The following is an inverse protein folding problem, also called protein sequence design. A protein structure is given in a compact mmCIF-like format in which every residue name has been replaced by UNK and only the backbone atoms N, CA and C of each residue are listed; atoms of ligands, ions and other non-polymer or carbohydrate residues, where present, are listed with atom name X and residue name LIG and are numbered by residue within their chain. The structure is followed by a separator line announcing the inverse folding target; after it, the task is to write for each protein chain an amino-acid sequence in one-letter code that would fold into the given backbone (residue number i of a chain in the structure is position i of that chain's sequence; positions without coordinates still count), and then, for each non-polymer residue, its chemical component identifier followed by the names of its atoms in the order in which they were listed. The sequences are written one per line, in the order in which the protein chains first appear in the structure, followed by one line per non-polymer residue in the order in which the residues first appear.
data_IF_050562992266
#
_entry.id   IF_050562992266
#
_cell.length_a   1.000
_cell.length_b   1.000
_cell.length_c   1.000
_cell.angle_alpha   90.00
_cell.angle_beta   90.00
_cell.angle_gamma   90.00
#
_symmetry.space_group_name_H-M   'P 1'
#
loop_
_entity.id
_entity.type
_entity.pdbx_description
1 polymer ?
#
# COMPACT_ATOMS: atom_id res chain seq x y z
N UNK A 1 -6.49 16.01 7.52
CA UNK A 1 -8.19 15.23 7.63
C UNK A 1 -8.15 13.65 6.41
N UNK A 2 -7.63 13.79 4.92
CA UNK A 2 -7.57 13.32 4.27
C UNK A 2 -6.50 12.15 4.67
N UNK A 3 -5.69 12.12 5.43
CA UNK A 3 -4.66 11.14 5.39
C UNK A 3 -4.98 10.33 7.00
N UNK A 4 -5.97 10.68 7.82
CA UNK A 4 -6.68 9.76 8.42
C UNK A 4 -7.43 9.30 8.57
N UNK A 5 -8.42 9.22 7.30
CA UNK A 5 -9.80 9.12 6.52
C UNK A 5 -8.89 7.77 5.93
N UNK A 6 -7.94 7.98 5.03
CA UNK A 6 -7.15 6.56 4.76
C UNK A 6 -6.86 5.55 5.40
N UNK A 7 -6.00 5.72 7.04
CA UNK A 7 -5.72 5.20 7.43
C UNK A 7 -6.80 4.28 8.36
N UNK A 8 -8.03 5.09 8.78
CA UNK A 8 -9.16 4.87 9.02
C UNK A 8 -10.42 3.36 8.13
N UNK A 9 -9.75 3.79 7.00
CA UNK A 9 -10.49 2.81 5.50
C UNK A 9 -9.36 1.73 5.78
N UNK A 10 -8.04 2.21 5.73
CA UNK A 10 -7.04 0.60 5.96
C UNK A 10 -6.59 -0.28 6.92
N UNK A 11 -7.17 0.64 8.08
CA UNK A 11 -7.43 -0.34 9.17
C UNK A 11 -8.72 -1.50 8.93
N UNK A 12 -9.78 -0.59 8.43
CA UNK A 12 -10.95 -1.09 8.25
C UNK A 12 -10.89 -2.73 7.26
N UNK A 13 -10.23 -2.28 6.16
CA UNK A 13 -9.71 -2.86 5.04
C UNK A 13 -9.18 -4.31 5.72
N UNK A 14 -8.30 -3.93 6.76
CA UNK A 14 -7.34 -5.26 7.44
C UNK A 14 -8.52 -5.79 8.03
N UNK A 15 -9.20 -5.22 9.29
CA UNK A 15 -10.29 -6.11 9.85
C UNK A 15 -11.14 -7.11 9.25
N UNK A 16 -11.70 -6.86 7.94
CA UNK A 16 -12.21 -7.34 6.99
C UNK A 16 -11.36 -8.77 6.73
N UNK A 17 -10.15 -8.22 6.20
CA UNK A 17 -9.53 -9.71 5.90
C UNK A 17 -9.38 -10.37 7.21
N UNK A 18 -8.72 -10.04 7.87
CA UNK A 18 -8.85 -10.93 9.48
C UNK A 18 -10.10 -11.78 9.40
N UNK A 19 -11.56 -11.19 9.37
CA UNK A 19 -12.55 -12.37 9.93
C UNK A 19 -12.51 -12.50 8.30
N UNK A 20 -12.54 -12.78 6.87
CA UNK A 20 -12.67 -13.24 6.01
C UNK A 20 -11.51 -14.68 6.21
N UNK A 21 -10.20 -14.52 6.30
CA UNK A 21 -8.91 -15.52 7.11
C UNK A 21 -9.88 -16.30 7.44
N UNK A 22 -10.71 -15.61 8.71
CA UNK A 22 -10.69 -16.84 10.13
C UNK A 22 -11.99 -18.22 9.55
N UNK A 23 -12.67 -17.39 8.48
CA UNK A 23 -14.04 -18.11 7.90
C UNK A 23 -13.59 -19.47 7.47
N UNK A 24 -12.25 -19.51 6.68
CA UNK A 24 -11.79 -20.38 5.98
C UNK A 24 -11.49 -21.90 6.86
N UNK A 25 -11.58 -23.13 6.21
CA UNK A 25 -11.49 -24.27 7.35
C UNK A 25 -10.15 -24.51 7.33
N UNK A 26 -9.10 -24.18 6.66
CA UNK A 26 -7.99 -24.63 6.47
C UNK A 26 -6.39 -23.69 6.16
N UNK A 27 -5.23 -23.70 7.12
CA UNK A 27 -4.06 -22.94 6.57
C UNK A 27 -3.79 -22.49 4.94
N UNK A 28 -4.11 -23.96 4.16
CA UNK A 28 -3.98 -23.59 2.81
C UNK A 28 -5.02 -23.13 2.29
N UNK A 29 -6.24 -22.80 2.56
CA UNK A 29 -7.66 -22.08 1.95
C UNK A 29 -7.20 -20.44 2.38
N UNK A 30 -6.30 -20.62 3.78
CA UNK A 30 -6.46 -19.08 4.19
C UNK A 30 -4.87 -18.43 3.55
N UNK A 31 -3.92 -19.32 2.98
CA UNK A 31 -2.80 -18.92 2.42
C UNK A 31 -3.39 -18.76 0.76
N UNK A 32 -3.81 -19.93 0.28
CA UNK A 32 -4.63 -19.03 -1.25
C UNK A 32 -5.40 -17.73 -1.23
N UNK A 33 -6.24 -17.54 -0.66
CA UNK A 33 -7.12 -16.12 -0.08
C UNK A 33 -6.72 -14.77 0.37
N UNK A 34 -4.86 -15.02 0.96
CA UNK A 34 -4.22 -13.86 1.56
C UNK A 34 -3.48 -13.68 0.47
N UNK A 35 -2.58 -14.57 -0.39
CA UNK A 35 -2.21 -14.25 -1.68
C UNK A 35 -2.69 -13.20 -2.61
N UNK A 36 -3.74 -13.39 -2.98
CA UNK A 36 -5.08 -12.97 -3.70
C UNK A 36 -5.26 -11.15 -3.38
N UNK A 37 -5.73 -11.30 -2.05
CA UNK A 37 -6.00 -10.28 -1.18
C UNK A 37 -4.77 -9.36 -1.03
N UNK A 38 -3.66 -10.03 -0.77
CA UNK A 38 -1.97 -9.10 -1.15
C UNK A 38 -1.66 -8.08 -1.65
N UNK A 39 -2.57 -8.36 -3.42
CA UNK A 39 -2.43 -7.42 -4.35
C UNK A 39 -2.79 -6.05 -4.06
N UNK A 40 -4.14 -6.26 -3.06
CA UNK A 40 -4.84 -4.80 -2.66
C UNK A 40 -3.88 -4.59 -1.25
N UNK A 41 -3.13 -5.04 -0.42
CA UNK A 41 -3.17 -4.81 1.00
C UNK A 41 -1.07 -3.74 0.17
N UNK A 42 -1.49 -2.53 0.96
CA UNK A 42 -0.54 -1.65 0.86
C UNK A 42 -0.48 -0.79 2.44
N UNK A 43 0.75 -0.75 2.66
CA UNK A 43 0.77 0.04 4.25
C UNK A 43 0.37 -0.73 5.34
N UNK A 44 0.51 -1.66 5.34
CA UNK A 44 0.15 -2.44 6.23
C UNK A 44 1.03 -2.52 7.85
N UNK A 45 0.45 -1.88 8.71
CA UNK A 45 0.83 -1.62 10.40
C UNK A 45 1.30 -3.31 11.09
N UNK A 46 2.30 -3.29 11.87
CA UNK A 46 2.60 -4.13 11.81
C UNK A 46 1.43 -5.16 13.10
N UNK A 47 0.65 -4.15 14.25
CA UNK A 47 -0.46 -4.52 14.40
C UNK A 47 -1.31 -5.36 13.96
N UNK A 48 -1.57 -4.74 12.67
CA UNK A 48 -2.07 -5.46 11.71
C UNK A 48 -1.75 -7.05 10.87
N UNK A 49 -0.34 -6.74 10.79
CA UNK A 49 0.25 -8.01 10.31
C UNK A 49 0.17 -9.06 11.42
N UNK A 50 0.25 -8.54 12.84
CA UNK A 50 0.05 -9.74 14.01
C UNK A 50 -1.17 -10.03 13.68
N UNK A 51 -2.40 -9.16 13.55
CA UNK A 51 -3.60 -10.12 13.62
C UNK A 51 -4.15 -11.09 12.86
N UNK A 52 -3.14 -10.79 11.29
CA UNK A 52 -3.47 -11.71 10.09
C UNK A 52 -2.62 -12.84 10.91
N UNK A 53 -1.65 -12.75 11.26
CA UNK A 53 -0.59 -13.99 11.29
C UNK A 53 -1.19 -14.95 12.79
N UNK A 54 -2.07 -14.28 13.91
CA UNK A 54 -3.16 -14.66 14.17
C UNK A 54 -3.89 -16.16 14.03
N UNK A 55 -4.69 -15.50 12.49
CA UNK A 55 -5.39 -16.37 12.06
C UNK A 55 -4.91 -17.88 11.63
N UNK A 56 -3.85 -17.66 11.88
CA UNK A 56 -2.99 -19.45 11.69
C UNK A 56 -2.74 -20.02 13.05
N UNK A 57 -3.20 -21.32 12.83
CA UNK A 57 -2.88 -22.29 13.70
C UNK A 57 -1.10 -22.69 13.90
N UNK A 58 -0.71 -22.88 13.04
CA UNK A 58 0.59 -23.30 13.17
C UNK A 58 1.53 -22.43 12.24
N UNK A 59 3.28 -22.60 13.09
CA UNK A 59 4.25 -21.83 13.15
C UNK A 59 4.35 -21.53 11.84
N UNK A 60 4.98 -22.99 11.44
CA UNK A 60 4.85 -23.43 9.87
C UNK A 60 4.05 -22.37 8.79
N UNK A 61 3.24 -21.79 9.28
CA UNK A 61 1.98 -21.24 8.32
C UNK A 61 1.89 -19.90 8.37
N UNK A 62 2.54 -19.26 9.70
CA UNK A 62 2.63 -18.28 10.33
C UNK A 62 3.85 -17.51 9.22
N UNK A 63 4.72 -18.41 9.00
CA UNK A 63 6.27 -18.40 8.34
C UNK A 63 5.50 -17.84 6.67
N UNK A 64 4.48 -18.67 6.10
CA UNK A 64 4.33 -18.77 4.76
C UNK A 64 3.52 -17.43 4.51
N UNK A 65 2.33 -17.18 5.55
CA UNK A 65 1.50 -15.81 5.73
C UNK A 65 2.37 -14.74 5.95
N UNK A 66 3.51 -14.59 6.33
CA UNK A 66 4.70 -13.41 6.75
C UNK A 66 5.11 -13.36 4.98
N UNK A 67 5.81 -14.35 4.95
CA UNK A 67 6.39 -13.84 3.33
C UNK A 67 5.30 -13.44 2.21
N UNK A 68 4.02 -14.08 2.33
CA UNK A 68 2.88 -13.58 1.59
C UNK A 68 2.90 -12.00 1.99
N UNK A 69 3.03 -11.65 3.32
CA UNK A 69 2.60 -9.90 3.41
C UNK A 69 3.74 -8.67 3.48
N UNK A 70 4.57 -9.91 4.19
CA UNK A 70 6.17 -9.01 4.43
C UNK A 70 6.27 -7.55 3.40
N UNK A 71 6.56 -7.98 2.15
CA UNK A 71 6.26 -6.54 0.93
C UNK A 71 5.37 -5.19 1.17
N UNK A 72 4.19 -6.04 2.10
CA UNK A 72 3.17 -4.48 2.41
C UNK A 72 3.01 -4.07 3.52
N UNK A 73 4.30 -4.63 4.66
CA UNK A 73 4.27 -4.15 5.69
C UNK A 73 4.95 -2.77 5.80
N UNK A 74 4.39 -1.71 6.52
CA UNK A 74 5.44 -0.12 6.16
C UNK A 74 6.50 0.18 6.43
N UNK A 75 6.54 -0.97 7.72
CA UNK A 75 7.77 -0.03 8.81
C UNK A 75 7.93 -2.10 9.07
N UNK A 76 8.97 -2.46 8.59
CA UNK A 76 9.57 -4.12 9.13
C UNK A 76 10.30 -4.28 9.77
N UNK A 77 11.22 -3.13 10.61
CA UNK A 77 12.18 -2.79 11.58
C UNK A 77 11.48 -2.88 12.86
N UNK A 78 9.78 -2.24 13.27
CA UNK A 78 9.94 -2.31 14.30
C UNK A 78 8.98 -3.90 14.67
N UNK A 79 10.03 -5.20 14.73
CA UNK A 79 9.37 -6.38 14.42
C UNK A 79 8.99 -7.13 15.31
N UNK A 80 9.54 -6.67 16.44
CA UNK A 80 9.32 -7.30 18.15
C UNK A 80 8.09 -7.99 18.51
N UNK A 81 6.97 -7.24 18.04
CA UNK A 81 5.69 -7.92 17.74
C UNK A 81 5.48 -9.27 17.04
N UNK A 82 5.71 -9.28 15.59
CA UNK A 82 5.84 -10.64 14.98
C UNK A 82 6.96 -11.33 15.46
N UNK A 83 7.92 -10.93 15.61
CA UNK A 83 9.06 -12.04 15.88
C UNK A 83 8.56 -12.92 17.26
N UNK A 84 7.54 -12.34 18.23
CA UNK A 84 6.57 -13.26 19.29
C UNK A 84 6.28 -14.22 18.84
N UNK A 85 5.54 -14.31 17.56
CA UNK A 85 4.73 -14.98 17.53
C UNK A 85 6.04 -16.52 17.16
N UNK A 86 7.29 -16.52 16.75
CA UNK A 86 7.93 -17.47 16.23
C UNK A 86 8.90 -17.94 17.29
N UNK A 87 8.56 -17.08 18.69
CA UNK A 87 9.49 -17.77 20.12
C UNK A 87 9.79 -19.09 20.15
N UNK A 88 9.27 -19.93 20.01
CA UNK A 88 9.25 -21.03 20.28
C UNK A 88 10.22 -21.83 19.25
N UNK A 89 10.66 -21.74 18.01
CA UNK A 89 11.10 -22.40 17.25
C UNK A 89 12.43 -21.47 16.61
N UNK A 90 13.67 -21.65 17.06
CA UNK A 90 14.78 -20.65 16.91
C UNK A 90 14.89 -20.77 15.07
N UNK A 91 14.48 -21.60 14.31
CA UNK A 91 14.65 -21.78 12.96
C UNK A 91 13.82 -21.07 12.35
N UNK A 92 12.33 -20.89 12.61
CA UNK A 92 11.32 -20.33 12.51
C UNK A 92 11.70 -18.75 12.65
N UNK A 93 12.05 -18.32 13.97
CA UNK A 93 12.73 -17.07 13.74
C UNK A 93 13.45 -16.78 13.27
N UNK A 94 14.59 -16.81 13.10
CA UNK A 94 15.53 -17.20 12.14
C UNK A 94 15.13 -16.52 10.46
N UNK A 95 14.49 -17.37 9.89
CA UNK A 95 13.50 -17.15 9.32
C UNK A 95 12.74 -15.79 8.90
N UNK A 96 11.80 -15.48 10.01
CA UNK A 96 10.91 -14.63 9.95
C UNK A 96 11.95 -13.13 10.01
N UNK A 97 13.18 -13.47 10.58
CA UNK A 97 14.29 -12.07 10.43
C UNK A 97 14.52 -11.96 9.43
N UNK A 98 15.32 -12.71 8.45
CA UNK A 98 15.37 -13.19 6.98
C UNK A 98 14.35 -12.64 5.97
N UNK A 99 12.93 -12.57 6.35
CA UNK A 99 11.98 -12.57 5.42
C UNK A 99 11.82 -10.87 5.79
N UNK A 100 11.61 -10.28 7.09
CA UNK A 100 11.62 -8.68 7.31
C UNK A 100 12.96 -8.14 7.16
N UNK A 101 13.76 -8.47 7.04
CA UNK A 101 15.10 -7.61 6.23
C UNK A 101 15.50 -7.54 5.02
N UNK A 102 14.92 -8.87 4.02
CA UNK A 102 14.79 -8.55 2.66
C UNK A 102 13.28 -7.60 2.79
N UNK A 103 12.35 -7.19 3.39
CA UNK A 103 11.16 -6.64 3.06
C UNK A 103 11.61 -5.16 3.83
N UNK A 104 12.37 -4.79 4.70
CA UNK A 104 13.24 -3.30 4.93
C UNK A 104 14.15 -3.25 3.56
N UNK A 105 14.92 -3.92 3.10
CA UNK A 105 15.73 -3.42 1.77
C UNK A 105 14.84 -3.54 0.59
N UNK A 106 13.48 -3.74 0.18
CA UNK A 106 12.73 -3.76 -1.08
C UNK A 106 11.65 -2.96 -0.86
N UNK A 107 11.15 -2.61 0.30
CA UNK A 107 10.49 -0.97 0.87
C UNK A 107 8.74 -1.91 0.31
N UNK A 108 8.26 -0.83 0.90
CA UNK A 108 6.81 -1.41 0.64
C UNK A 108 6.53 -1.16 -0.32
N UNK A 109 5.97 -2.31 -1.33
CA UNK A 109 5.74 -1.81 -3.13
C UNK A 109 4.31 -0.99 -2.43
N UNK A 110 4.25 0.06 -3.55
CA UNK A 110 3.46 0.70 -3.86
C UNK A 110 2.36 0.30 -4.48
N UNK A 111 0.75 0.25 -4.97
CA UNK A 111 0.10 -0.07 -6.00
C UNK A 111 0.44 0.01 -7.74
N UNK A 112 0.55 -0.88 -7.97
CA UNK A 112 1.39 -0.54 -9.29
C UNK A 112 -0.10 -0.48 -10.15
N UNK A 113 0.39 0.94 -10.17
CA UNK A 113 -0.88 1.48 -11.01
C UNK A 113 -0.22 1.20 -12.92
N UNK A 114 -0.72 0.31 -13.19
CA UNK A 114 -0.68 -0.37 -14.78
C UNK A 114 -0.92 0.91 -15.46
N UNK A 115 0.46 1.96 -15.69
CA UNK A 115 0.64 2.65 -16.93
C UNK A 115 1.40 1.68 -17.88
N UNK A 116 0.74 1.18 -18.64
CA UNK A 116 1.55 0.48 -19.52
C UNK A 116 1.53 1.66 -21.13
N UNK A 117 2.84 2.43 -20.19
CA UNK A 117 3.14 3.60 -21.41
C UNK A 117 4.68 3.96 -21.44
N UNK A 118 5.58 3.04 -22.34
CA UNK A 118 6.37 3.91 -22.86
C UNK A 118 7.04 5.07 -22.18
N UNK A 119 8.04 4.88 -21.60
CA UNK A 119 9.44 5.68 -21.04
C UNK A 119 9.11 6.95 -22.02
N UNK A 120 8.18 7.84 -21.20
CA UNK A 120 8.34 9.49 -21.05
C UNK A 120 7.56 10.35 -21.26
N UNK A 121 5.84 9.86 -21.74
CA UNK A 121 4.88 10.83 -21.85
C UNK A 121 3.73 10.38 -20.86
N UNK A 122 3.22 11.10 -19.97
CA UNK A 122 2.05 11.15 -19.55
C UNK A 122 0.45 11.17 -20.34
N UNK A 123 0.88 11.71 -21.62
CA UNK A 123 -0.76 11.70 -22.09
C UNK A 123 -0.80 10.99 -23.66
N UNK A 124 -0.72 10.07 -23.49
CA UNK A 124 -0.84 9.02 -24.86
C UNK A 124 -1.56 9.52 -25.89
N UNK A 125 -2.96 10.42 -25.77
CA UNK A 125 -3.69 11.35 -26.81
C UNK A 125 -3.15 12.69 -26.71
N UNK A 126 -2.19 12.97 -26.86
CA UNK A 126 -1.92 14.51 -26.92
C UNK A 126 -1.93 15.09 -25.57
N UNK A 127 -2.10 16.34 -25.51
CA UNK A 127 -2.22 17.28 -24.37
C UNK A 127 -3.48 17.75 -24.41
N UNK A 128 -4.27 17.89 -23.34
CA UNK A 128 -5.94 18.04 -23.36
C UNK A 128 -5.88 20.11 -24.09
N UNK A 129 -6.13 20.19 -25.12
CA UNK A 129 -6.06 21.28 -25.67
C UNK A 129 -7.07 22.50 -24.93
N UNK A 130 -6.95 23.17 -24.52
CA UNK A 130 -7.37 24.66 -23.52
C UNK A 130 -8.69 24.85 -24.37
N UNK A 131 -9.12 24.43 -25.70
CA UNK A 131 -10.08 25.04 -26.56
C UNK A 131 -11.13 24.27 -26.06
N UNK A 132 -11.95 24.64 -24.60
CA UNK A 132 -13.87 23.55 -24.81
C UNK A 132 -13.99 24.45 -23.57
N UNK A 133 -15.05 25.95 -24.12
CA UNK A 133 -15.46 26.32 -22.94
C UNK A 133 -16.69 25.69 -22.27
N UNK A 134 -16.39 24.78 -21.47
CA UNK A 134 -17.94 24.52 -20.28
C UNK A 134 -17.17 24.27 -19.14
N UNK A 135 -16.95 25.44 -18.12
CA UNK A 135 -16.84 25.73 -16.95
C UNK A 135 -16.64 27.18 -16.84
N UNK A 136 -17.94 27.80 -16.05
CA UNK A 136 -17.63 29.24 -14.97
C UNK A 136 -17.81 30.37 -15.92
N UNK A 137 -18.46 31.43 -16.11
CA UNK A 137 -18.73 32.71 -15.77
C UNK A 137 -18.42 33.06 -14.58
N UNK A 138 -17.14 33.81 -15.51
CA UNK A 138 -16.57 35.33 -13.74
C UNK A 138 -16.54 36.25 -14.93
N UNK A 139 -17.16 37.40 -14.31
CA UNK A 139 -17.32 38.53 -14.92
C UNK A 139 -15.53 39.05 -14.37
N UNK A 140 -15.11 39.69 -16.40
CA UNK A 140 -14.11 40.33 -15.91
C UNK A 140 -14.17 41.90 -15.92
N UNK A 141 -13.38 42.58 -15.30
CA UNK A 141 -13.16 43.84 -13.99
C UNK A 141 -11.87 44.00 -15.05
N UNK A 142 -11.77 45.07 -16.20
CA UNK A 142 -10.79 45.82 -16.81
C UNK A 142 -9.54 46.41 -16.20
N UNK A 143 -8.46 46.50 -16.92
CA UNK A 143 -7.36 47.26 -15.76
C UNK A 143 -6.28 47.35 -17.12
N UNK A 144 -6.21 48.20 -17.68
CA UNK A 144 -5.31 47.97 -18.53
C UNK A 144 -4.19 48.89 -17.62
N UNK A 145 -2.61 48.76 -17.93
CA UNK A 145 -1.79 50.06 -17.74
C UNK A 145 -0.30 49.40 -18.65
N UNK A 146 0.12 50.13 -19.34
CA UNK A 146 1.07 50.17 -20.59
C UNK A 146 2.58 50.22 -20.34
N UNK A 147 3.34 49.63 -20.51
CA UNK A 147 4.85 49.36 -20.33
C UNK A 147 5.46 50.05 -21.74
N UNK A 148 5.61 51.45 -21.93
CA UNK A 148 6.98 51.25 -23.12
C UNK A 148 7.57 52.87 -22.27
N UNK A 149 8.83 52.54 -22.26
CA UNK A 149 10.42 53.16 -21.90
C UNK A 149 11.29 53.07 -22.90
N UNK A 150 11.76 53.34 -23.86
CA UNK A 150 13.06 53.81 -24.46
C UNK A 150 13.13 55.04 -25.19
N UNK A 151 13.78 55.99 -25.16
CA UNK A 151 14.33 56.84 -26.19
C UNK A 151 15.43 57.84 -25.27
N UNK A 152 16.73 57.63 -25.37
CA UNK A 152 17.56 58.74 -25.45
C UNK A 152 17.83 58.42 -26.79
#
# INVERSE_FOLDING_TARGET
LTQSLNNLRLALFFLQVVRLLKSFPGAECQLKALRILQQKMFALSTNAAVSILGGFTFSKDKVHALEVIASSIRNPLKSAPLEDHFRTFADEQKKCRAILEQASRLGCRAPMQSYSGNSGNPYPQGRPSRSNPLFTKVPKEEGECANVKKYI
#
